data_IF_131967678701
#
_entry.id   IF_131967678701
#
_cell.length_a   1.000
_cell.length_b   1.000
_cell.length_c   1.000
_cell.angle_alpha   90.00
_cell.angle_beta   90.00
_cell.angle_gamma   90.00
#
_symmetry.space_group_name_H-M   'P 1'
#
loop_
_entity.id
_entity.type
_entity.pdbx_description
1 polymer ?
#
# COMPACT_ATOMS: atom_id res chain seq x y z
N UNK A 1 -9.55 -6.16 -0.91
CA UNK A 1 -9.17 -4.78 -0.37
C UNK A 1 -7.88 -5.25 0.31
N UNK A 2 -7.06 -4.32 0.19
CA UNK A 2 -5.59 -4.87 0.67
C UNK A 2 -4.87 -3.38 1.63
N UNK A 3 -4.99 -4.17 2.91
CA UNK A 3 -4.25 -3.09 4.22
C UNK A 3 -2.64 -3.61 4.79
N UNK A 4 -1.76 -3.12 4.48
CA UNK A 4 -0.54 -2.96 5.00
C UNK A 4 -0.01 -1.64 5.57
N UNK A 5 0.99 -2.20 6.34
CA UNK A 5 1.45 -0.82 7.35
C UNK A 5 2.29 -0.24 6.69
N UNK A 6 2.29 1.12 7.07
CA UNK A 6 3.29 2.51 6.73
C UNK A 6 4.68 1.73 6.52
N UNK A 7 5.17 0.90 7.59
CA UNK A 7 6.65 0.90 7.79
C UNK A 7 6.99 -0.26 6.34
N UNK A 8 5.74 -1.45 6.22
CA UNK A 8 5.97 -2.25 5.04
C UNK A 8 6.11 -1.40 4.06
N UNK A 9 5.14 -0.17 3.53
CA UNK A 9 6.00 0.24 2.10
C UNK A 9 7.41 0.89 2.16
N UNK A 10 7.79 1.86 3.39
CA UNK A 10 8.94 2.53 3.43
C UNK A 10 10.23 1.35 3.19
N UNK A 11 9.89 -0.19 3.69
CA UNK A 11 10.74 -1.03 3.43
C UNK A 11 11.01 -1.87 2.01
N UNK A 12 9.91 -1.63 1.01
CA UNK A 12 9.53 -2.72 -0.20
C UNK A 12 8.82 -1.78 -0.72
N UNK A 13 8.80 -0.47 -0.92
CA UNK A 13 8.28 0.50 -2.18
C UNK A 13 8.18 -0.05 -3.43
N UNK A 14 8.90 -1.06 -3.84
CA UNK A 14 9.26 -1.49 -5.38
C UNK A 14 8.08 -2.48 -5.34
N UNK A 15 8.40 -3.31 -4.55
CA UNK A 15 6.90 -4.65 -4.40
C UNK A 15 5.87 -3.96 -4.14
N UNK A 16 5.38 -3.24 -3.34
CA UNK A 16 4.05 -2.35 -2.95
C UNK A 16 3.31 -1.74 -4.42
N UNK A 17 4.34 -1.11 -5.02
CA UNK A 17 4.01 -0.51 -6.66
C UNK A 17 3.87 -1.76 -7.62
N UNK A 18 4.34 -2.38 -7.44
CA UNK A 18 4.51 -3.95 -8.13
C UNK A 18 2.95 -4.92 -8.06
N UNK A 19 2.29 -4.68 -6.76
CA UNK A 19 1.64 -5.34 -6.24
C UNK A 19 0.12 -4.04 -6.51
N UNK A 20 0.15 -2.99 -6.33
CA UNK A 20 -0.57 -2.48 -6.71
C UNK A 20 -1.34 -2.89 -8.03
N UNK A 21 -0.23 -2.31 -8.74
CA UNK A 21 -0.73 -2.32 -10.30
C UNK A 21 -1.02 -3.49 -10.65
N UNK A 22 -0.75 -4.84 -10.07
CA UNK A 22 -0.70 -5.96 -10.76
C UNK A 22 -2.22 -6.13 -10.43
N UNK A 23 -2.84 -6.19 -9.07
CA UNK A 23 -3.89 -6.61 -9.05
C UNK A 23 -4.40 -5.12 -8.71
N UNK A 24 -4.51 -3.58 -9.56
CA UNK A 24 -5.32 -2.46 -9.95
C UNK A 24 -6.22 -2.17 -8.34
N UNK A 25 -5.73 -2.36 -7.40
CA UNK A 25 -6.25 -1.97 -6.64
C UNK A 25 -5.83 -0.98 -5.34
N UNK A 26 -6.07 -0.25 -4.71
CA UNK A 26 -5.66 0.58 -3.61
C UNK A 26 -5.21 -0.81 -2.70
N UNK A 27 -3.98 0.02 -2.24
CA UNK A 27 -3.30 -0.01 -0.62
C UNK A 27 -3.54 0.39 0.27
N UNK A 28 -4.67 0.00 1.66
CA UNK A 28 -4.73 0.78 2.80
C UNK A 28 -3.72 1.47 3.55
N UNK A 29 -3.15 2.15 4.11
CA UNK A 29 -1.50 1.90 4.71
C UNK A 29 -2.08 2.48 6.22
N UNK A 30 -1.28 1.70 7.20
CA UNK A 30 -2.15 2.03 8.61
C UNK A 30 -0.75 2.31 9.44
N UNK A 31 -1.17 2.70 10.33
CA UNK A 31 0.18 2.79 11.31
C UNK A 31 -0.53 2.78 13.05
N UNK A 32 0.24 2.13 13.43
CA UNK A 32 -0.23 1.40 14.99
C UNK A 32 -1.87 1.17 14.85
N UNK A 33 -2.13 0.02 13.14
CA UNK A 33 -3.58 -0.10 13.37
C UNK A 33 -4.41 1.14 12.84
N UNK A 34 -4.21 2.32 12.39
CA UNK A 34 -5.13 3.33 12.24
C UNK A 34 -5.22 3.70 11.01
N UNK A 35 -5.76 3.76 9.96
CA UNK A 35 -5.32 4.13 8.74
C UNK A 35 -5.07 5.65 8.43
N UNK A 36 -3.77 5.57 7.69
CA UNK A 36 -3.19 6.68 7.69
C UNK A 36 -3.33 7.55 6.22
N UNK A 37 -3.28 6.51 5.08
CA UNK A 37 -3.25 6.77 3.49
C UNK A 37 -3.61 5.66 3.02
N UNK A 38 -4.18 6.15 1.59
CA UNK A 38 -3.98 5.50 0.43
C UNK A 38 -3.29 5.23 -0.68
N UNK A 39 -2.59 4.07 -1.26
CA UNK A 39 -1.54 4.16 -2.12
C UNK A 39 -2.08 3.53 -3.43
N UNK A 40 -2.70 4.15 -4.17
CA UNK A 40 -3.28 4.08 -5.52
C UNK A 40 -2.40 3.89 -6.95
N UNK A 41 -2.82 2.81 -7.38
CA UNK A 41 -2.00 3.02 -8.73
C UNK A 41 -2.36 4.19 -9.93
N UNK A 42 -1.32 4.25 -10.62
CA UNK A 42 -1.56 5.80 -11.16
C UNK A 42 -2.54 5.84 -13.09
N UNK A 43 -2.99 4.53 -12.85
CA UNK A 43 -3.32 4.12 -14.15
C UNK A 43 -4.65 3.26 -14.47
#
# INVERSE_FOLDING_TARGET
MMIRSATSLRNGYDEMVRLAKEKQEPIYLTRNGDGEMVFVPMD
#
